data_IF_129212919484
#
_entry.id   IF_129212919484
#
_cell.length_a   1.000
_cell.length_b   1.000
_cell.length_c   1.000
_cell.angle_alpha   90.00
_cell.angle_beta   90.00
_cell.angle_gamma   90.00
#
_symmetry.space_group_name_H-M   'P 1'
#
loop_
_entity.id
_entity.type
_entity.pdbx_description
1 polymer ?
#
# COMPACT_ATOMS: atom_id res chain seq x y z
N UNK A 1 21.91 -16.51 -20.23
CA UNK A 1 23.12 -15.91 -20.55
C UNK A 1 24.53 -16.52 -20.60
N UNK A 2 25.33 -16.55 -21.80
CA UNK A 2 26.09 -17.09 -22.34
C UNK A 2 25.74 -19.11 -22.54
N UNK A 3 26.68 -19.67 -22.21
CA UNK A 3 26.07 -20.93 -21.94
C UNK A 3 25.63 -22.09 -20.64
N UNK A 4 24.88 -20.54 -19.64
CA UNK A 4 24.62 -21.29 -18.85
C UNK A 4 22.57 -21.05 -18.86
N UNK A 5 21.88 -22.45 -18.48
CA UNK A 5 20.79 -22.58 -18.59
C UNK A 5 20.48 -22.93 -17.40
N UNK A 6 19.19 -22.05 -17.39
CA UNK A 6 18.51 -21.74 -15.59
C UNK A 6 17.26 -22.58 -16.14
N UNK A 7 16.30 -23.87 -14.94
CA UNK A 7 15.53 -24.45 -15.77
C UNK A 7 14.31 -23.90 -14.65
N UNK A 8 13.05 -24.11 -15.50
CA UNK A 8 11.88 -23.59 -13.84
C UNK A 8 12.28 -24.32 -12.59
N UNK A 9 11.84 -23.69 -11.65
CA UNK A 9 12.02 -24.04 -10.34
C UNK A 9 13.74 -24.10 -9.73
N UNK A 10 14.50 -23.77 -10.22
CA UNK A 10 15.94 -23.63 -9.83
C UNK A 10 16.05 -22.25 -9.37
N UNK A 11 16.58 -22.12 -7.92
CA UNK A 11 17.24 -21.39 -7.15
C UNK A 11 18.35 -20.49 -8.06
N UNK A 12 18.21 -19.19 -8.31
CA UNK A 12 19.59 -17.96 -8.57
C UNK A 12 19.04 -16.78 -7.51
N UNK A 13 20.38 -16.24 -7.54
CA UNK A 13 20.60 -15.17 -6.86
C UNK A 13 20.94 -13.90 -8.02
N UNK A 14 20.08 -12.66 -7.54
CA UNK A 14 20.32 -11.27 -8.69
C UNK A 14 21.36 -10.63 -7.43
N UNK A 15 21.91 -9.77 -8.21
CA UNK A 15 22.83 -9.20 -7.83
C UNK A 15 22.53 -7.34 -8.41
N UNK A 16 21.34 -6.58 -8.03
CA UNK A 16 20.56 -5.76 -9.25
C UNK A 16 21.79 -4.26 -9.18
N UNK A 17 22.86 -4.59 -8.28
CA UNK A 17 23.88 -3.47 -8.41
C UNK A 17 24.94 -3.83 -9.52
N UNK A 18 25.82 -5.18 -9.48
CA UNK A 18 26.02 -5.54 -10.60
C UNK A 18 25.59 -6.06 -12.01
N UNK A 19 24.40 -6.03 -11.93
CA UNK A 19 23.52 -7.13 -13.05
C UNK A 19 23.94 -8.50 -12.85
N UNK A 20 24.50 -8.92 -12.17
CA UNK A 20 24.72 -10.34 -12.44
C UNK A 20 23.98 -10.96 -11.91
N UNK A 21 23.62 -12.42 -11.97
CA UNK A 21 22.90 -13.48 -11.98
C UNK A 21 23.70 -14.56 -11.81
N UNK A 22 23.55 -15.49 -10.49
CA UNK A 22 23.95 -16.19 -9.91
C UNK A 22 23.39 -17.88 -9.87
N UNK A 23 23.45 -19.13 -10.44
CA UNK A 23 22.83 -20.14 -10.03
C UNK A 23 23.00 -20.19 -8.55
N UNK A 24 21.92 -20.54 -8.17
CA UNK A 24 21.79 -21.26 -6.26
C UNK A 24 21.59 -20.50 -5.15
N UNK A 25 21.66 -20.29 -4.30
CA UNK A 25 21.80 -19.20 -3.17
C UNK A 25 23.11 -18.80 -3.18
N UNK A 26 23.08 -17.51 -2.78
CA UNK A 26 24.30 -17.22 -2.32
C UNK A 26 23.97 -16.26 -1.12
N UNK A 27 24.80 -16.33 -0.17
CA UNK A 27 24.74 -15.79 1.35
C UNK A 27 24.27 -14.08 0.33
N UNK A 28 23.66 -13.31 1.17
CA UNK A 28 23.45 -12.13 1.26
C UNK A 28 23.84 -11.40 2.55
N UNK A 29 24.79 -9.64 2.41
CA UNK A 29 25.01 -9.18 3.50
C UNK A 29 23.83 -8.08 3.81
N UNK A 30 23.03 -8.15 4.78
CA UNK A 30 22.23 -7.05 5.30
C UNK A 30 22.86 -5.63 5.45
N UNK A 31 22.01 -4.43 4.63
CA UNK A 31 22.94 -3.34 4.69
C UNK A 31 22.98 -2.53 6.08
N UNK A 32 23.77 -1.81 6.73
CA UNK A 32 23.94 -0.45 7.61
C UNK A 32 24.74 -0.21 7.64
N UNK A 33 24.34 0.87 8.31
CA UNK A 33 24.92 2.34 8.37
C UNK A 33 26.25 2.07 9.58
N UNK A 34 27.20 2.03 8.85
CA UNK A 34 28.44 1.72 9.86
C UNK A 34 29.68 2.47 9.10
N UNK A 35 30.88 2.61 10.11
CA UNK A 35 31.93 2.66 9.68
C UNK A 35 31.99 3.72 9.17
N UNK A 36 33.22 4.12 7.90
CA UNK A 36 33.21 5.34 7.32
C UNK A 36 31.72 6.26 6.39
N UNK A 37 31.09 4.96 6.49
CA UNK A 37 29.76 5.76 5.80
C UNK A 37 28.72 6.61 6.98
N UNK A 38 28.83 5.91 8.35
CA UNK A 38 28.28 6.47 9.50
C UNK A 38 28.99 7.79 10.07
N UNK A 39 30.13 7.68 9.50
CA UNK A 39 31.12 9.34 10.29
C UNK A 39 30.41 10.36 8.85
N UNK A 40 30.59 9.74 7.19
CA UNK A 40 30.24 10.95 6.81
C UNK A 40 28.77 11.48 6.85
N UNK A 41 27.79 10.68 7.18
CA UNK A 41 26.71 10.71 7.76
C UNK A 41 26.07 11.29 8.78
N UNK A 42 27.38 11.57 10.02
CA UNK A 42 27.34 11.99 11.12
C UNK A 42 27.91 14.05 10.82
N UNK A 43 28.57 14.20 9.88
CA UNK A 43 29.16 14.91 9.09
C UNK A 43 28.04 15.75 8.62
N UNK A 44 27.71 15.34 7.59
CA UNK A 44 26.72 16.12 6.54
C UNK A 44 25.37 16.27 7.70
N UNK A 45 25.16 15.69 8.43
CA UNK A 45 24.06 16.22 9.63
C UNK A 45 23.85 17.20 10.19
N UNK A 46 25.36 17.89 10.60
CA UNK A 46 25.81 18.95 11.07
C UNK A 46 25.69 20.12 10.12
N UNK A 47 25.86 19.62 8.96
CA UNK A 47 25.65 20.97 7.93
C UNK A 47 24.18 21.07 6.97
N UNK A 48 23.66 19.80 7.00
CA UNK A 48 22.24 19.92 6.48
C UNK A 48 20.87 20.94 7.29
N UNK A 49 20.32 21.43 6.61
CA UNK A 49 18.85 22.37 7.12
C UNK A 49 17.76 21.50 7.31
N UNK A 50 17.61 20.56 6.24
CA UNK A 50 16.18 19.94 5.62
C UNK A 50 16.20 18.82 6.26
N UNK A 51 15.34 17.88 6.90
CA UNK A 51 15.03 16.55 7.24
C UNK A 51 14.63 15.50 6.13
N UNK A 52 15.43 14.67 6.22
CA UNK A 52 14.70 13.54 5.04
C UNK A 52 13.78 12.60 5.73
N UNK A 53 12.61 12.99 5.04
CA UNK A 53 11.72 11.71 4.64
C UNK A 53 11.31 10.90 3.64
N UNK A 54 11.10 9.57 3.90
CA UNK A 54 11.10 8.16 3.19
C UNK A 54 9.64 7.75 2.67
N UNK A 55 9.33 7.18 1.96
CA UNK A 55 7.84 6.71 1.70
C UNK A 55 8.29 5.28 2.67
N UNK A 56 6.76 5.26 2.92
CA UNK A 56 6.56 3.77 3.88
C UNK A 56 5.16 3.41 4.15
N UNK A 57 5.03 2.56 3.80
CA UNK A 57 3.33 1.94 3.62
C UNK A 57 3.13 1.14 4.91
N UNK A 58 3.87 0.41 5.29
CA UNK A 58 3.50 -1.00 6.37
C UNK A 58 4.61 -0.78 7.64
N UNK A 59 4.26 -1.44 8.49
CA UNK A 59 5.05 -1.10 10.09
C UNK A 59 6.60 -1.44 9.68
N UNK A 60 6.68 -2.72 8.54
CA UNK A 60 8.21 -3.14 8.45
C UNK A 60 8.72 -2.36 7.47
N UNK A 61 8.16 -1.34 6.78
CA UNK A 61 8.98 -0.52 6.15
C UNK A 61 9.15 0.81 6.81
N UNK A 62 8.34 1.07 7.73
CA UNK A 62 8.92 2.56 9.07
C UNK A 62 9.35 1.95 9.64
N UNK A 63 9.72 0.80 10.22
CA UNK A 63 11.20 -0.12 11.06
C UNK A 63 12.90 0.11 10.39
N UNK A 64 12.23 0.02 8.87
CA UNK A 64 13.19 -0.10 8.17
C UNK A 64 13.96 1.60 8.36
N UNK A 65 13.19 2.29 8.05
CA UNK A 65 13.20 3.51 7.28
C UNK A 65 13.86 4.35 8.68
N UNK A 66 13.59 4.20 9.81
CA UNK A 66 13.44 4.55 10.86
C UNK A 66 15.39 4.11 11.54
N UNK A 67 15.59 2.31 10.98
CA UNK A 67 16.95 1.98 11.09
C UNK A 67 17.56 3.04 10.38
N UNK A 68 17.63 3.30 9.55
CA UNK A 68 18.17 4.41 7.71
C UNK A 68 18.05 6.04 8.26
N UNK A 69 17.64 6.07 9.52
CA UNK A 69 17.79 7.63 9.92
C UNK A 69 16.90 8.35 9.18
N UNK A 70 15.39 7.60 8.78
CA UNK A 70 14.22 8.63 8.09
C UNK A 70 13.71 9.30 9.35
N UNK A 71 13.34 10.41 9.22
CA UNK A 71 13.58 11.89 9.89
C UNK A 71 11.35 12.12 10.20
N UNK A 72 10.42 11.14 9.11
CA UNK A 72 9.59 10.76 9.29
C UNK A 72 8.76 10.54 7.55
N UNK A 73 7.60 10.12 7.47
CA UNK A 73 6.65 9.55 6.33
C UNK A 73 6.76 10.74 5.23
N UNK A 74 7.17 10.81 4.25
CA UNK A 74 6.78 12.12 3.62
C UNK A 74 5.71 11.76 2.28
N UNK A 75 5.46 10.19 2.08
CA UNK A 75 4.55 9.46 1.51
C UNK A 75 3.72 8.30 2.56
N UNK A 76 2.98 8.03 2.79
CA UNK A 76 2.50 6.61 3.05
C UNK A 76 1.07 6.25 2.02
N UNK A 77 0.80 5.28 1.26
CA UNK A 77 0.14 5.53 -0.09
C UNK A 77 -0.92 4.55 0.82
N UNK A 78 -1.88 5.04 0.84
CA UNK A 78 -3.10 4.14 1.59
C UNK A 78 -3.82 2.96 0.84
N UNK A 79 -3.36 2.96 -0.42
CA UNK A 79 -4.03 1.96 -1.71
C UNK A 79 -2.99 0.21 -1.28
N UNK A 80 -1.82 0.67 -1.13
CA UNK A 80 -1.33 -0.17 -0.89
C UNK A 80 -1.80 -1.67 0.67
N UNK A 81 -2.45 -0.59 1.23
CA UNK A 81 -3.11 -1.46 2.85
C UNK A 81 -4.26 -2.62 1.87
N UNK A 82 -5.03 -1.95 0.67
CA UNK A 82 -5.94 -2.44 -0.09
C UNK A 82 -5.89 -3.84 -0.48
N UNK A 83 -4.55 -3.90 -1.08
CA UNK A 83 -3.96 -5.26 -2.00
C UNK A 83 -3.86 -6.44 -1.42
N UNK A 84 -3.62 -6.42 0.74
CA UNK A 84 -3.81 -7.67 1.14
C UNK A 84 -5.07 -8.42 0.58
N UNK A 85 -4.92 -9.90 0.37
CA UNK A 85 -6.30 -10.93 0.15
C UNK A 85 -6.69 -10.69 1.07
N UNK A 86 -7.07 -10.72 2.26
CA UNK A 86 -7.78 -10.66 3.59
C UNK A 86 -8.71 -9.42 3.18
N UNK A 87 -8.14 -8.17 2.67
CA UNK A 87 -8.92 -6.88 2.29
C UNK A 87 -9.31 -6.86 1.12
N UNK A 88 -8.73 -7.25 0.10
CA UNK A 88 -9.52 -7.33 -1.58
C UNK A 88 -10.86 -7.63 -1.82
N UNK A 89 -11.16 -8.56 -1.31
CA UNK A 89 -12.97 -8.90 -1.72
C UNK A 89 -13.90 -7.68 -0.88
N UNK A 90 -13.46 -7.22 0.17
CA UNK A 90 -14.19 -6.32 1.02
C UNK A 90 -14.02 -4.80 0.22
N UNK A 91 -12.88 -4.56 -0.64
CA UNK A 91 -12.53 -3.41 -1.42
C UNK A 91 -13.15 -3.64 -3.17
N UNK A 92 -13.49 -4.57 -3.58
CA UNK A 92 -14.24 -4.75 -4.49
C UNK A 92 -15.91 -4.78 -3.99
N UNK A 93 -16.06 -5.28 -3.23
CA UNK A 93 -17.61 -4.75 -2.34
C UNK A 93 -17.65 -3.10 -2.60
N UNK A 94 -16.79 -2.75 -2.33
CA UNK A 94 -16.67 -1.47 -1.78
C UNK A 94 -17.34 -0.65 -3.41
N UNK A 95 -15.87 -1.05 -4.21
CA UNK A 95 -16.05 -0.47 -5.56
C UNK A 95 -17.67 -0.61 -6.52
N UNK A 96 -17.88 -1.91 -6.57
CA UNK A 96 -18.74 -2.65 -7.36
C UNK A 96 -20.32 -2.46 -6.38
N UNK A 97 -20.35 -1.68 -5.09
CA UNK A 97 -21.54 -1.63 -4.50
C UNK A 97 -22.67 -0.43 -5.37
N UNK A 98 -23.98 -0.84 -5.26
CA UNK A 98 -25.02 0.28 -6.19
C UNK A 98 -25.57 1.18 -5.07
N UNK A 99 -25.86 0.86 -3.92
CA UNK A 99 -26.14 1.70 -2.94
C UNK A 99 -24.94 2.05 -1.76
N UNK A 100 -25.36 3.49 -1.39
CA UNK A 100 -24.71 3.73 -0.37
C UNK A 100 -24.40 2.90 1.31
N UNK A 101 -25.53 2.14 1.65
CA UNK A 101 -26.01 1.47 2.39
C UNK A 101 -24.83 -0.12 1.69
N UNK A 102 -24.70 -0.92 0.74
CA UNK A 102 -23.79 -1.38 0.72
C UNK A 102 -22.39 -1.33 0.35
N UNK A 103 -22.20 0.05 0.83
CA UNK A 103 -20.83 0.69 -0.04
C UNK A 103 -20.23 0.67 2.03
N UNK A 104 -21.29 1.39 2.47
CA UNK A 104 -21.06 1.54 3.99
C UNK A 104 -20.32 0.17 5.03
N UNK A 105 -21.30 -0.61 4.35
CA UNK A 105 -20.79 -2.32 5.16
C UNK A 105 -19.68 -3.08 4.27
N UNK A 106 -18.89 -2.77 3.29
CA UNK A 106 -17.50 -3.02 3.34
C UNK A 106 -17.02 -2.05 3.80
N UNK A 107 -16.72 -0.70 3.76
CA UNK A 107 -15.99 -0.08 4.65
C UNK A 107 -15.84 -0.41 5.84
N UNK A 108 -17.34 -0.52 7.02
CA UNK A 108 -16.97 -1.33 8.15
C UNK A 108 -16.14 -2.49 8.10
N UNK A 109 -16.40 -3.28 7.35
CA UNK A 109 -14.99 -4.22 7.65
C UNK A 109 -13.85 -3.80 6.88
N UNK A 110 -13.70 -2.61 6.22
CA UNK A 110 -12.05 -2.45 6.05
C UNK A 110 -11.64 -1.52 7.45
N UNK A 111 -12.46 -0.57 8.23
CA UNK A 111 -11.92 0.37 9.02
C UNK A 111 -11.20 -0.46 10.17
N UNK A 112 -11.16 -1.63 10.34
CA UNK A 112 -10.16 -2.05 11.35
C UNK A 112 -9.14 -2.62 10.90
N UNK A 113 -8.90 -3.13 9.82
CA UNK A 113 -7.43 -3.21 9.62
C UNK A 113 -6.86 -2.10 9.05
N UNK A 114 -7.56 -0.73 8.61
CA UNK A 114 -6.70 0.23 8.01
C UNK A 114 -6.55 1.03 9.51
N UNK A 115 -7.38 0.75 10.51
CA UNK A 115 -6.68 1.53 11.69
C UNK A 115 -6.34 0.56 12.12
N UNK A 116 -5.92 -0.44 12.10
CA UNK A 116 -4.87 -1.37 13.12
C UNK A 116 -3.43 -1.48 12.11
N UNK A 117 -3.42 -0.81 10.83
CA UNK A 117 -1.93 -0.52 10.01
C UNK A 117 -1.22 0.91 10.19
N UNK A 118 -2.65 1.92 10.41
CA UNK A 118 -2.23 3.19 10.82
C UNK A 118 -1.36 3.39 12.55
N UNK A 119 -2.04 2.25 13.51
CA UNK A 119 -1.54 2.24 14.62
C UNK A 119 -0.31 2.09 14.98
N UNK A 120 0.03 0.65 13.91
CA UNK A 120 1.62 0.17 13.76
C UNK A 120 2.61 1.22 12.84
N UNK A 121 2.22 1.80 12.15
CA UNK A 121 3.12 2.58 11.34
C UNK A 121 3.55 4.39 12.47
N UNK A 122 2.25 4.40 13.16
CA UNK A 122 2.27 5.46 14.10
C UNK A 122 2.82 5.41 15.29
N UNK A 123 3.18 3.78 15.94
CA UNK A 123 3.49 3.71 17.08
C UNK A 123 5.10 3.43 16.17
N UNK A 124 5.52 3.17 15.55
CA UNK A 124 7.14 3.16 15.14
C UNK A 124 7.72 4.25 15.04
N UNK A 125 6.87 5.41 14.55
CA UNK A 125 7.52 6.73 13.77
C UNK A 125 6.67 7.82 14.70
N UNK A 126 6.59 7.18 16.08
CA UNK A 126 6.10 7.87 17.33
C UNK A 126 7.39 9.11 17.68
N UNK A 127 6.83 10.06 18.00
CA UNK A 127 7.58 11.49 17.82
C UNK A 127 8.02 12.71 16.31
N UNK A 128 7.85 11.69 14.97
CA UNK A 128 8.18 11.75 13.65
C UNK A 128 6.94 11.95 12.93
N UNK A 129 6.83 13.26 12.03
CA UNK A 129 5.93 13.37 10.71
C UNK A 129 5.48 12.16 10.03
N UNK A 130 4.19 12.04 9.72
CA UNK A 130 3.69 11.23 8.58
C UNK A 130 2.91 11.72 8.02
N UNK A 131 2.96 12.15 6.64
CA UNK A 131 2.40 12.50 5.72
C UNK A 131 1.75 11.55 4.60
N UNK A 132 0.15 11.09 5.08
CA UNK A 132 -0.73 10.07 4.76
C UNK A 132 -1.27 10.43 3.35
N UNK A 133 -1.33 9.85 1.79
CA UNK A 133 -2.30 10.18 1.32
C UNK A 133 -3.08 9.11 1.05
N UNK A 134 -4.33 9.73 1.22
CA UNK A 134 -5.75 9.17 1.14
C UNK A 134 -6.28 8.55 -0.15
N UNK A 135 -6.61 8.15 0.13
CA UNK A 135 -6.93 6.78 -1.58
C UNK A 135 -7.37 7.42 -2.56
N UNK A 136 -5.91 7.79 -3.48
CA UNK A 136 -5.78 8.21 -4.86
C UNK A 136 -6.11 7.39 -6.36
N UNK A 137 -5.34 5.90 -6.34
CA UNK A 137 -5.48 4.97 -7.77
C UNK A 137 -7.39 5.19 -8.18
N UNK A 138 -7.31 5.13 -9.60
CA UNK A 138 -8.54 4.64 -10.14
C UNK A 138 -9.17 3.33 -9.71
N UNK A 139 -10.63 3.51 -9.11
CA UNK A 139 -10.92 1.94 -8.51
C UNK A 139 -11.03 0.80 -9.63
N UNK A 140 -10.51 0.98 -10.53
CA UNK A 140 -10.59 -0.19 -11.84
C UNK A 140 -9.68 -1.15 -11.15
N UNK A 141 -8.12 -0.29 -10.87
CA UNK A 141 -7.26 -1.24 -10.27
C UNK A 141 -7.26 -1.98 -9.43
N UNK A 142 -8.11 -1.86 -8.64
CA UNK A 142 -8.76 -3.26 -7.54
C UNK A 142 -9.58 -4.38 -8.41
N UNK A 143 -10.22 -4.01 -8.98
CA UNK A 143 -11.10 -4.93 -10.02
C UNK A 143 -10.77 -6.14 -10.14
N UNK A 144 -11.47 -7.14 -10.08
CA UNK A 144 -10.33 -8.62 -10.73
C UNK A 144 -10.77 -8.43 -12.42
N UNK A 145 -8.91 -8.98 -12.72
CA UNK A 145 -8.91 -9.22 -13.99
C UNK A 145 -9.10 -10.45 -14.38
N UNK A 146 -9.53 -11.69 -13.60
CA UNK A 146 -9.75 -12.92 -14.17
C UNK A 146 -10.90 -13.25 -13.25
N UNK A 147 -11.08 -14.25 -13.80
CA UNK A 147 -12.83 -15.26 -14.09
C UNK A 147 -13.14 -15.49 -13.05
N UNK A 148 -11.85 -16.51 -12.45
CA UNK A 148 -12.27 -16.98 -10.61
C UNK A 148 -12.70 -16.01 -9.91
N UNK A 149 -11.66 -14.74 -9.52
CA UNK A 149 -12.18 -13.65 -8.99
C UNK A 149 -13.16 -13.15 -9.60
N UNK A 150 -13.86 -12.89 -10.52
CA UNK A 150 -15.26 -12.47 -10.88
C UNK A 150 -16.31 -13.31 -10.47
N UNK A 151 -16.14 -14.40 -10.66
CA UNK A 151 -17.24 -15.65 -10.00
C UNK A 151 -17.46 -15.35 -8.20
N UNK A 152 -16.13 -15.23 -7.94
CA UNK A 152 -15.92 -14.58 -6.22
C UNK A 152 -16.86 -13.68 -5.76
N UNK A 153 -16.65 -12.41 -6.43
CA UNK A 153 -17.12 -11.16 -6.05
C UNK A 153 -18.50 -10.97 -6.73
N UNK A 154 -18.83 -11.54 -7.69
CA UNK A 154 -20.49 -12.04 -8.31
C UNK A 154 -20.98 -12.70 -7.02
N UNK A 155 -20.61 -14.07 -6.30
CA UNK A 155 -21.42 -14.59 -5.04
C UNK A 155 -21.42 -13.88 -4.06
N UNK A 156 -20.47 -13.08 -3.77
CA UNK A 156 -19.90 -12.36 -2.46
C UNK A 156 -21.06 -11.19 -2.44
N UNK A 157 -21.64 -10.51 -3.47
CA UNK A 157 -22.67 -9.23 -4.09
C UNK A 157 -23.82 -9.83 -4.40
N UNK A 158 -24.13 -11.30 -4.27
CA UNK A 158 -25.37 -11.85 -5.20
C UNK A 158 -25.41 -11.34 -6.14
N UNK A 159 -24.58 -10.73 -6.92
CA UNK A 159 -24.72 -10.82 -8.84
C UNK A 159 -24.29 -11.65 -9.50
N UNK A 160 -25.16 -11.40 -10.62
CA UNK A 160 -24.53 -12.04 -12.24
C UNK A 160 -23.37 -11.28 -12.54
N UNK A 161 -22.80 -12.83 -13.08
CA UNK A 161 -21.71 -12.60 -13.88
C UNK A 161 -21.28 -11.15 -14.45
N UNK A 162 -22.18 -11.56 -15.24
CA UNK A 162 -22.31 -10.80 -16.65
C UNK A 162 -22.66 -9.21 -15.97
N UNK A 163 -22.82 -8.97 -15.31
CA UNK A 163 -23.66 -7.72 -14.37
C UNK A 163 -22.25 -7.21 -13.79
N UNK A 164 -21.10 -8.49 -13.27
CA UNK A 164 -20.18 -7.54 -12.56
C UNK A 164 -19.47 -7.54 -13.64
N UNK A 165 -18.91 -8.24 -14.58
CA UNK A 165 -18.39 -7.84 -15.82
C UNK A 165 -18.55 -6.35 -16.20
N UNK A 166 -20.13 -6.18 -16.35
CA UNK A 166 -20.11 -5.11 -17.58
C UNK A 166 -20.03 -3.57 -16.27
N UNK A 167 -20.35 -4.05 -15.19
CA UNK A 167 -19.48 -2.96 -13.82
C UNK A 167 -18.14 -2.62 -14.01
N UNK A 168 -17.43 -3.68 -14.39
CA UNK A 168 -15.74 -3.50 -14.61
C UNK A 168 -15.40 -2.87 -15.83
N UNK A 169 -16.46 -3.11 -16.71
CA UNK A 169 -15.95 -2.59 -18.15
C UNK A 169 -16.24 -0.78 -17.86
N UNK A 170 -17.48 -0.90 -17.24
CA UNK A 170 -17.94 0.86 -17.03
C UNK A 170 -17.39 1.56 -16.40
N UNK A 171 -16.25 1.33 -15.39
CA UNK A 171 -15.42 1.56 -14.15
C UNK A 171 -14.16 1.83 -14.90
N UNK A 172 -13.53 0.55 -15.97
CA UNK A 172 -12.41 1.47 -16.76
C UNK A 172 -12.26 2.31 -17.64
N UNK A 173 -11.01 3.31 -16.93
CA UNK A 173 -10.07 4.31 -17.49
C UNK A 173 -9.16 4.37 -18.07
N UNK A 174 -9.70 5.05 -19.70
CA UNK A 174 -7.99 4.88 -20.46
C UNK A 174 -6.96 5.68 -20.16
N UNK A 175 -7.73 6.71 -19.74
CA UNK A 175 -6.62 7.25 -18.96
C UNK A 175 -6.38 7.67 -17.69
N UNK A 176 -5.83 6.75 -16.82
CA UNK A 176 -5.83 6.84 -15.34
C UNK A 176 -5.61 8.28 -14.37
N UNK A 177 -4.91 9.29 -15.06
CA UNK A 177 -4.44 10.69 -14.64
C UNK A 177 -5.75 11.66 -14.28
N UNK A 178 -6.57 11.28 -15.63
CA UNK A 178 -8.03 11.92 -16.21
C UNK A 178 -9.13 11.23 -15.04
N UNK A 179 -8.79 10.17 -14.86
CA UNK A 179 -10.30 9.27 -14.67
C UNK A 179 -10.83 9.81 -12.99
N UNK A 180 -11.66 8.84 -12.37
CA UNK A 180 -12.76 9.16 -11.39
C UNK A 180 -11.59 8.55 -9.95
N UNK A 181 -10.71 9.57 -9.89
CA UNK A 181 -9.72 9.46 -8.22
C UNK A 181 -9.49 10.53 -7.70
N UNK A 182 -9.20 10.89 -7.11
CA UNK A 182 -8.79 11.75 -5.98
C UNK A 182 -9.72 12.88 -5.63
N UNK A 183 -9.68 13.92 -5.64
CA UNK A 183 -10.81 14.85 -5.06
C UNK A 183 -12.18 14.64 -5.99
N UNK A 184 -12.05 13.87 -7.05
CA UNK A 184 -13.48 13.85 -7.88
C UNK A 184 -13.97 12.36 -6.89
N UNK A 185 -13.18 11.63 -7.18
CA UNK A 185 -13.55 10.26 -5.76
C UNK A 185 -13.67 10.47 -4.23
N UNK A 186 -13.56 11.67 -3.80
CA UNK A 186 -13.99 12.65 -2.59
C UNK A 186 -15.14 12.80 -2.91
N UNK A 187 -15.85 14.03 -4.44
CA UNK A 187 -17.28 14.00 -4.34
C UNK A 187 -18.07 13.21 -4.31
N UNK A 188 -17.97 11.99 -5.33
CA UNK A 188 -18.95 11.05 -5.48
C UNK A 188 -19.20 10.14 -4.37
N UNK A 189 -17.92 9.85 -3.64
CA UNK A 189 -18.12 8.64 -2.78
C UNK A 189 -17.51 9.18 -1.34
N UNK A 190 -17.75 9.94 -0.97
CA UNK A 190 -16.97 10.90 0.57
C UNK A 190 -16.95 9.48 1.75
N UNK A 191 -18.12 8.89 1.76
CA UNK A 191 -17.44 7.74 2.60
C UNK A 191 -16.41 6.83 2.78
N UNK A 192 -16.02 6.96 1.53
CA UNK A 192 -14.61 6.51 1.60
C UNK A 192 -13.69 7.05 2.08
N UNK A 193 -13.70 8.36 2.18
CA UNK A 193 -12.05 9.38 2.94
C UNK A 193 -12.87 9.81 4.12
N UNK A 194 -14.54 9.65 4.44
CA UNK A 194 -14.62 9.69 5.96
C UNK A 194 -14.12 8.12 6.84
N UNK A 195 -14.22 6.96 6.08
CA UNK A 195 -13.83 5.84 6.81
C UNK A 195 -11.99 6.44 6.88
N UNK A 196 -11.62 6.43 5.75
CA UNK A 196 -9.92 6.77 6.22
C UNK A 196 -9.75 8.00 7.01
N UNK A 197 -10.42 8.68 7.47
CA UNK A 197 -9.82 9.91 8.17
C UNK A 197 -10.29 9.21 9.69
N UNK A 198 -11.59 8.42 9.59
CA UNK A 198 -12.12 7.49 10.89
C UNK A 198 -11.07 6.95 11.84
N UNK A 199 -10.35 5.86 10.71
CA UNK A 199 -8.89 4.91 10.71
C UNK A 199 -8.02 5.55 11.33
N UNK A 200 -7.86 6.88 10.71
CA UNK A 200 -6.31 7.23 11.38
C UNK A 200 -6.85 8.02 12.64
N UNK A 201 -7.54 8.98 12.86
CA UNK A 201 -7.97 9.49 14.18
C UNK A 201 -7.53 8.54 15.10
N UNK A 202 -8.93 7.57 14.97
CA UNK A 202 -8.91 5.88 16.00
C UNK A 202 -7.51 5.34 16.28
N UNK A 203 -7.01 5.28 15.63
CA UNK A 203 -5.35 4.91 15.55
C UNK A 203 -4.45 5.82 16.36
N UNK A 204 -4.65 7.37 16.42
CA UNK A 204 -4.18 8.11 17.29
C UNK A 204 -4.51 8.29 18.56
N UNK A 205 -5.78 8.40 18.55
CA UNK A 205 -6.67 8.07 19.60
C UNK A 205 -6.51 6.86 21.09
N UNK A 206 -6.05 5.62 20.03
CA UNK A 206 -5.71 4.40 20.53
C UNK A 206 -3.88 4.80 21.55
N UNK A 207 -3.74 4.81 20.54
CA UNK A 207 -2.22 5.44 20.63
C UNK A 207 -1.98 6.12 22.00
N UNK A 208 -2.44 7.10 22.24
CA UNK A 208 -2.40 8.36 23.18
C UNK A 208 -3.30 7.92 24.65
N UNK A 209 -3.71 6.78 24.31
CA UNK A 209 -4.36 6.18 25.77
C UNK A 209 -3.46 4.90 26.50
N UNK A 210 -2.41 4.23 25.60
CA UNK A 210 -1.08 3.25 25.67
C UNK A 210 0.18 4.13 26.48
#
# INVERSE_FOLDING_TARGET
AGNIIVKEGELITIDGGSGKVMKGLVPTVQPEISGYFSTIMSWADKFRKLKVRTNAETENDSKTARKFGAEGIGLCRTEHMFFDENRILSVRQMILSKSRQDRDNALSKLLPFQKNDFKQIFKVMSGLPVTVRLLDPPLHEFLPKNSKDIEEVARSLNLGIKEVENRIFELHEENPMLGHRGCRLGISFPEIYEMQCEAIFKALVELKKD
#
